data_IF_565292375060
#
_entry.id   IF_565292375060
#
_cell.length_a   1.000
_cell.length_b   1.000
_cell.length_c   1.000
_cell.angle_alpha   90.00
_cell.angle_beta   90.00
_cell.angle_gamma   90.00
#
_symmetry.space_group_name_H-M   'P 1'
#
loop_
_entity.id
_entity.type
_entity.pdbx_description
1 polymer ?
#
# COMPACT_ATOMS: atom_id res chain seq x y z
N UNK A 1 23.50 53.64 -3.92
CA UNK A 1 24.26 52.47 -3.69
C UNK A 1 23.87 51.78 -2.28
N UNK A 2 23.65 50.64 -2.60
CA UNK A 2 23.65 49.40 -1.50
C UNK A 2 23.44 49.54 0.07
N UNK A 3 22.83 48.64 0.67
CA UNK A 3 22.24 46.90 0.37
C UNK A 3 20.97 46.38 1.15
N UNK A 4 20.96 45.96 0.61
CA UNK A 4 19.13 45.10 1.25
C UNK A 4 19.88 43.41 1.88
N UNK A 5 19.77 44.21 3.48
CA UNK A 5 20.57 43.58 4.03
C UNK A 5 19.26 42.16 5.10
N UNK A 6 19.07 40.88 3.79
CA UNK A 6 18.56 39.66 4.23
C UNK A 6 18.43 39.44 5.83
N UNK A 7 17.15 39.42 6.78
CA UNK A 7 17.08 38.66 8.18
C UNK A 7 16.20 37.90 7.92
N UNK A 8 15.65 36.58 7.39
CA UNK A 8 14.86 35.80 7.85
C UNK A 8 13.50 35.61 8.55
N UNK A 9 12.93 35.86 7.53
CA UNK A 9 11.26 35.51 8.07
C UNK A 9 11.52 34.54 9.27
N UNK A 10 11.43 34.54 10.21
CA UNK A 10 10.87 33.37 11.25
C UNK A 10 9.51 32.87 10.97
N UNK A 11 9.02 32.06 10.02
CA UNK A 11 8.19 31.40 9.41
C UNK A 11 8.23 30.26 10.43
N UNK A 12 7.53 29.74 11.48
CA UNK A 12 7.40 28.76 11.63
C UNK A 12 7.08 27.84 11.19
N UNK A 13 8.20 27.11 10.79
CA UNK A 13 7.66 25.57 9.50
C UNK A 13 6.41 24.93 10.84
N UNK A 14 5.55 25.44 9.85
CA UNK A 14 4.76 24.19 9.81
C UNK A 14 5.04 22.75 9.88
N UNK A 15 5.34 22.30 10.58
CA UNK A 15 5.85 20.60 10.96
C UNK A 15 4.84 20.33 9.22
N UNK A 16 5.56 19.64 8.31
CA UNK A 16 4.84 19.00 7.07
C UNK A 16 4.52 17.35 7.70
N UNK A 17 3.07 17.68 8.78
CA UNK A 17 2.48 16.10 9.18
C UNK A 17 1.32 16.47 8.37
N UNK A 18 1.36 16.51 6.86
CA UNK A 18 0.30 16.46 6.26
C UNK A 18 0.66 15.13 5.86
N UNK A 19 -0.02 14.09 6.80
CA UNK A 19 0.02 12.88 6.60
C UNK A 19 -0.32 12.29 4.89
N UNK A 20 0.92 12.17 4.00
CA UNK A 20 0.56 11.44 2.77
C UNK A 20 -0.80 11.02 2.05
N UNK A 21 -1.49 11.63 2.01
CA UNK A 21 -2.57 11.30 1.56
C UNK A 21 -3.08 11.27 0.22
N UNK A 22 -1.93 11.75 -0.85
CA UNK A 22 -2.02 12.26 -2.25
C UNK A 22 -2.58 10.68 -2.90
N UNK A 23 -3.05 10.09 -4.23
CA UNK A 23 -3.27 9.06 -4.69
C UNK A 23 -1.45 8.79 -5.15
N UNK A 24 -0.54 9.37 -5.54
CA UNK A 24 0.76 9.23 -5.45
C UNK A 24 1.39 8.51 -4.22
N UNK A 25 0.97 8.90 -3.51
CA UNK A 25 1.90 7.95 -2.34
C UNK A 25 1.18 7.13 -2.14
N UNK A 26 0.16 6.56 -1.34
CA UNK A 26 -0.62 5.38 -1.47
C UNK A 26 -0.32 4.61 -3.16
N UNK A 27 -0.05 5.09 -3.72
CA UNK A 27 0.55 3.92 -4.71
C UNK A 27 2.15 3.61 -4.77
N UNK A 28 2.65 4.56 -4.11
CA UNK A 28 4.76 4.29 -4.22
C UNK A 28 4.09 3.38 -2.42
N UNK A 29 3.71 3.80 -1.90
CA UNK A 29 3.49 3.01 0.15
C UNK A 29 3.14 1.44 -0.79
N UNK A 30 2.15 1.37 -1.61
CA UNK A 30 1.74 -0.30 -2.15
C UNK A 30 3.18 -0.79 -2.78
N UNK A 31 3.45 -0.18 -3.49
CA UNK A 31 4.82 -0.28 -4.36
C UNK A 31 5.88 -0.77 -3.44
N UNK A 32 6.35 -0.03 -2.43
CA UNK A 32 7.36 -0.25 -1.90
C UNK A 32 7.01 -1.69 -0.60
N UNK A 33 5.58 -1.89 -0.20
CA UNK A 33 5.52 -2.89 0.56
C UNK A 33 5.08 -4.26 -0.52
N UNK A 34 5.22 -4.51 -1.42
CA UNK A 34 4.97 -5.54 -2.50
C UNK A 34 6.60 -5.59 -2.72
N UNK A 35 7.42 -4.69 -3.04
CA UNK A 35 9.01 -5.22 -3.13
C UNK A 35 9.41 -5.91 -1.80
N UNK A 36 9.27 -5.04 -0.72
CA UNK A 36 9.48 -5.60 0.18
C UNK A 36 8.80 -7.00 0.62
N UNK A 37 7.57 -7.57 0.38
CA UNK A 37 7.43 -8.63 0.39
C UNK A 37 8.01 -10.28 -0.27
N UNK A 38 8.08 -9.23 -1.63
CA UNK A 38 8.97 -10.14 -2.64
C UNK A 38 10.31 -10.45 -1.82
N UNK A 39 11.09 -9.49 -1.41
CA UNK A 39 11.89 -9.88 -0.80
C UNK A 39 12.23 -10.84 0.44
N UNK A 40 11.23 -10.62 0.98
CA UNK A 40 10.73 -11.92 2.18
C UNK A 40 10.64 -13.34 1.60
N UNK A 41 9.61 -13.21 1.03
CA UNK A 41 9.57 -14.68 0.28
C UNK A 41 10.90 -15.42 -0.67
N UNK A 42 11.16 -13.96 -1.35
CA UNK A 42 13.41 -14.83 -1.55
C UNK A 42 13.44 -15.14 -0.54
N UNK A 43 14.00 -14.50 0.06
CA UNK A 43 14.63 -15.07 1.44
C UNK A 43 14.38 -16.61 2.36
N UNK A 44 13.11 -16.49 2.14
CA UNK A 44 12.89 -17.86 3.16
C UNK A 44 12.45 -18.73 2.05
N UNK A 45 12.19 -18.74 0.40
CA UNK A 45 12.67 -19.92 -0.19
C UNK A 45 14.31 -20.11 -0.06
N UNK A 46 15.19 -19.51 0.16
CA UNK A 46 16.41 -19.94 -0.44
C UNK A 46 16.61 -20.64 0.88
N UNK A 47 16.22 -20.16 2.08
CA UNK A 47 16.43 -20.65 3.48
C UNK A 47 15.47 -21.90 4.00
N UNK A 48 14.46 -22.13 2.88
CA UNK A 48 13.85 -23.37 3.10
C UNK A 48 12.67 -23.28 4.45
N UNK A 49 12.59 -21.92 4.47
CA UNK A 49 11.80 -21.31 5.91
C UNK A 49 10.15 -22.22 6.08
N UNK A 50 9.82 -22.53 7.04
CA UNK A 50 8.34 -23.31 7.37
C UNK A 50 7.13 -22.65 6.85
N UNK A 51 7.50 -21.31 6.76
CA UNK A 51 6.22 -19.78 6.70
C UNK A 51 6.26 -19.70 4.94
N UNK A 52 7.17 -19.98 4.03
CA UNK A 52 6.61 -20.00 2.88
C UNK A 52 5.22 -19.55 2.52
N UNK A 53 4.23 -20.24 2.76
CA UNK A 53 2.84 -20.50 2.32
C UNK A 53 2.25 -19.02 2.41
N UNK A 54 2.31 -18.92 3.97
CA UNK A 54 2.09 -17.16 4.58
C UNK A 54 2.91 -16.08 3.77
N UNK A 55 3.96 -16.31 3.63
CA UNK A 55 4.37 -14.85 2.70
C UNK A 55 4.36 -14.56 1.19
N UNK A 56 4.21 -16.00 0.69
CA UNK A 56 3.44 -15.99 -0.51
C UNK A 56 2.05 -15.27 -1.00
N UNK A 57 1.07 -15.92 0.35
CA UNK A 57 -0.08 -15.29 0.41
C UNK A 57 -0.14 -14.01 0.78
N UNK A 58 0.77 -12.94 1.37
CA UNK A 58 1.38 -11.96 1.82
C UNK A 58 1.31 -11.08 0.11
N UNK A 59 2.31 -11.86 -0.05
CA UNK A 59 2.99 -11.09 -1.84
C UNK A 59 2.15 -10.82 -2.99
N UNK A 60 0.96 -12.17 -2.64
CA UNK A 60 -0.01 -12.01 -3.63
C UNK A 60 -1.05 -11.07 -3.17
N UNK A 61 -1.54 -10.83 -1.87
CA UNK A 61 -2.29 -9.64 -1.34
C UNK A 61 -1.69 -8.57 -1.97
N UNK A 62 -0.72 -7.85 -1.47
CA UNK A 62 0.10 -6.81 -1.74
C UNK A 62 0.14 -6.40 -3.10
N UNK A 63 0.55 -7.47 -3.85
CA UNK A 63 0.72 -7.15 -5.03
C UNK A 63 -0.73 -6.81 -5.91
N UNK A 64 -2.07 -8.01 -5.51
CA UNK A 64 -3.20 -7.17 -6.04
C UNK A 64 -3.78 -5.93 -5.50
N UNK A 65 -3.20 -5.26 -3.97
CA UNK A 65 -3.30 -3.81 -3.77
C UNK A 65 -2.55 -2.77 -4.53
N UNK A 66 -1.60 -3.41 -5.08
CA UNK A 66 -0.84 -2.69 -5.70
C UNK A 66 -1.59 -2.42 -7.04
N UNK A 67 -1.89 -3.14 -7.42
CA UNK A 67 -2.95 -3.59 -8.89
C UNK A 67 -4.01 -2.42 -9.06
N UNK A 68 -4.93 -2.26 -7.84
CA UNK A 68 -6.09 -1.78 -7.77
C UNK A 68 -5.62 -0.40 -7.06
N UNK A 69 -4.84 0.07 -6.63
CA UNK A 69 -3.58 1.40 -6.73
C UNK A 69 -3.55 2.15 -7.90
N UNK A 70 -2.98 1.61 -8.79
CA UNK A 70 -2.37 1.54 -9.92
C UNK A 70 -3.33 1.75 -10.80
N UNK A 71 -4.61 1.27 -10.85
CA UNK A 71 -5.95 1.33 -11.84
C UNK A 71 -6.62 2.41 -10.98
N UNK A 72 -6.66 2.59 -9.67
CA UNK A 72 -7.38 4.10 -9.01
C UNK A 72 -7.00 5.12 -9.99
N UNK A 73 -5.49 5.00 -9.54
CA UNK A 73 -4.57 6.09 -10.33
C UNK A 73 -4.79 6.37 -11.60
N UNK A 74 -4.81 5.56 -12.43
CA UNK A 74 -5.06 5.78 -13.80
C UNK A 74 -6.10 6.32 -14.07
N UNK A 75 -7.42 5.58 -13.77
CA UNK A 75 -8.63 5.99 -13.99
C UNK A 75 -8.91 7.25 -13.55
N UNK A 76 -8.43 8.06 -12.40
CA UNK A 76 -8.60 9.29 -12.00
C UNK A 76 -10.11 9.10 -10.37
N UNK A 77 -9.87 7.61 -10.27
CA UNK A 77 -10.86 7.65 -9.29
C UNK A 77 -10.36 7.65 -7.87
N UNK A 78 -11.56 8.27 -7.14
CA UNK A 78 -10.93 8.41 -6.22
C UNK A 78 -10.14 7.19 -5.20
N UNK A 79 -9.25 7.58 -5.04
CA UNK A 79 -7.91 6.40 -4.07
C UNK A 79 -8.59 6.54 -2.10
N UNK A 80 -9.11 4.81 -2.42
CA UNK A 80 -9.95 5.04 -0.84
C UNK A 80 -8.87 3.75 -0.42
N UNK A 81 -9.16 3.48 0.77
CA UNK A 81 -8.69 2.27 1.45
C UNK A 81 -8.69 0.78 0.57
N UNK A 82 -7.38 0.35 0.19
CA UNK A 82 -7.88 -1.34 -0.29
C UNK A 82 -8.33 -2.01 0.83
N UNK A 83 -9.27 -2.39 0.97
CA UNK A 83 -10.13 -3.86 1.40
C UNK A 83 -10.20 -5.03 0.17
N UNK A 84 -9.57 -5.99 0.71
CA UNK A 84 -9.93 -7.27 -0.02
C UNK A 84 -11.14 -8.14 0.56
N UNK A 85 -11.93 -7.76 -0.35
CA UNK A 85 -13.82 -8.33 -0.50
C UNK A 85 -13.20 -9.79 0.46
N UNK A 86 -13.80 -10.68 1.18
CA UNK A 86 -13.47 -11.73 1.84
C UNK A 86 -14.30 -12.62 0.73
N UNK A 87 -13.08 -13.63 0.14
CA UNK A 87 -13.80 -14.44 -0.63
C UNK A 87 -15.19 -15.09 -0.75
N UNK A 88 -15.85 -14.74 -1.06
CA UNK A 88 -17.64 -15.41 -1.21
C UNK A 88 -17.12 -16.74 -0.21
N UNK A 89 -18.09 -16.99 0.48
CA UNK A 89 -17.90 -18.44 1.21
C UNK A 89 -18.53 -19.49 0.30
N UNK A 90 -17.11 -20.50 0.30
CA UNK A 90 -17.39 -21.92 -1.03
C UNK A 90 -18.92 -22.62 -0.59
N UNK A 91 -19.65 -22.38 0.61
CA UNK A 91 -20.78 -23.15 0.85
C UNK A 91 -22.08 -21.85 1.10
N UNK A 92 -22.78 -21.86 0.32
CA UNK A 92 -24.06 -21.75 0.40
C UNK A 92 -24.92 -22.71 1.42
N UNK A 93 -25.13 -22.05 2.32
CA UNK A 93 -25.72 -23.17 3.87
C UNK A 93 -26.99 -23.92 3.02
N UNK A 94 -26.62 -25.13 2.61
CA UNK A 94 -27.87 -26.19 2.63
C UNK A 94 -29.28 -26.12 3.06
N UNK A 95 -30.31 -25.38 2.15
CA UNK A 95 -31.91 -24.82 2.94
C UNK A 95 -32.18 -25.95 3.62
N UNK A 96 -32.61 -26.09 4.79
CA UNK A 96 -33.26 -26.31 5.78
C UNK A 96 -34.54 -27.32 5.39
N UNK A 97 -34.96 -27.57 3.75
CA UNK A 97 -35.93 -28.22 3.40
C UNK A 97 -35.29 -28.94 2.59
N UNK A 98 -34.17 -29.65 2.58
CA UNK A 98 -33.45 -30.83 1.41
C UNK A 98 -32.52 -31.59 2.37
#
# INVERSE_FOLDING_TARGET
>A
MKDCGRYKNNVPRLRNGFDSFTPQHKLQDAKEEYVQAIYRFRQAELANAPNLIALKHEMEFLGRKLEAYRRWFYSGELIGEYVEWPAPPDRCPKPAWA
#
